data_IF_353455809830
#
_entry.id   IF_353455809830
#
_cell.length_a   1.000
_cell.length_b   1.000
_cell.length_c   1.000
_cell.angle_alpha   90.00
_cell.angle_beta   90.00
_cell.angle_gamma   90.00
#
_symmetry.space_group_name_H-M   'P 1'
#
loop_
_entity.id
_entity.type
_entity.pdbx_description
1 polymer ?
#
# COMPACT_ATOMS: atom_id res chain seq x y z
N UNK A 1 -11.56 9.97 11.49
CA UNK A 1 -10.97 8.60 11.39
C UNK A 1 -9.02 9.14 11.70
N UNK A 2 -8.60 8.22 12.40
CA UNK A 2 -7.01 8.69 13.25
C UNK A 2 -6.43 7.72 11.93
N UNK A 3 -5.45 8.05 11.24
CA UNK A 3 -4.86 7.35 10.06
C UNK A 3 -3.44 7.10 10.64
N UNK A 4 -2.73 5.84 10.78
CA UNK A 4 -1.53 5.83 11.19
C UNK A 4 -0.88 5.60 9.48
N UNK A 5 0.06 5.77 8.93
CA UNK A 5 0.83 5.93 7.45
C UNK A 5 2.20 5.12 7.77
N UNK A 6 2.95 3.23 7.29
CA UNK A 6 3.23 3.17 7.75
C UNK A 6 4.33 3.00 6.13
N UNK A 7 5.69 3.43 5.96
CA UNK A 7 6.18 3.55 4.73
C UNK A 7 8.16 3.25 5.17
N UNK A 8 8.61 2.56 4.03
CA UNK A 8 9.87 2.49 4.29
C UNK A 8 10.51 4.05 3.49
N UNK A 9 9.65 4.94 2.51
CA UNK A 9 10.33 6.05 1.95
C UNK A 9 11.35 5.53 1.07
N UNK A 10 11.55 4.54 0.62
CA UNK A 10 12.41 4.29 -0.69
C UNK A 10 13.02 4.89 -1.88
N UNK A 11 11.35 6.16 -1.87
CA UNK A 11 11.68 6.26 -3.45
C UNK A 11 10.66 7.12 -3.28
N UNK A 12 10.74 7.78 -4.63
CA UNK A 12 9.87 8.89 -4.86
C UNK A 12 8.45 8.23 -5.03
N UNK A 13 7.84 7.36 -5.13
CA UNK A 13 6.46 7.04 -5.25
C UNK A 13 5.88 6.98 -3.66
N UNK A 14 7.03 6.67 -3.18
CA UNK A 14 6.20 6.74 -1.21
C UNK A 14 5.77 8.38 -1.12
N UNK A 15 6.94 9.10 -1.36
CA UNK A 15 6.64 10.36 -1.25
C UNK A 15 4.98 10.92 -1.41
N UNK A 16 5.14 10.68 -2.88
CA UNK A 16 3.82 10.78 -4.06
C UNK A 16 2.38 10.55 -3.28
N UNK A 17 3.26 8.98 -3.15
CA UNK A 17 1.74 8.65 -2.41
C UNK A 17 0.91 8.90 -0.83
N UNK A 18 1.97 9.86 -0.02
CA UNK A 18 1.87 10.09 0.91
C UNK A 18 1.13 11.65 0.80
N UNK A 19 1.86 12.77 0.20
CA UNK A 19 1.39 13.59 -0.71
C UNK A 19 -0.06 13.64 -0.82
N UNK A 20 -0.28 12.82 -1.79
CA UNK A 20 -1.65 12.78 -2.30
C UNK A 20 -2.69 12.47 -1.22
N UNK A 21 -2.15 11.75 -0.38
CA UNK A 21 -3.26 11.40 0.90
C UNK A 21 -3.76 12.30 1.54
N UNK A 22 -2.45 13.17 1.94
CA UNK A 22 -2.21 14.43 2.89
C UNK A 22 -3.14 15.45 2.33
N UNK A 23 -2.88 15.55 0.71
CA UNK A 23 -3.77 16.71 0.25
C UNK A 23 -5.42 16.62 0.23
N UNK A 24 -5.91 15.11 0.19
CA UNK A 24 -7.15 14.75 0.38
C UNK A 24 -7.90 15.37 1.43
N UNK A 25 -6.44 14.70 2.48
CA UNK A 25 -7.33 14.91 3.91
C UNK A 25 -7.45 16.45 3.89
N UNK A 26 -6.20 17.27 3.91
CA UNK A 26 -6.67 18.86 3.83
C UNK A 26 -8.58 19.50 2.95
N UNK A 27 -8.17 18.92 1.94
CA UNK A 27 -9.23 19.65 1.08
C UNK A 27 -10.87 18.80 2.22
N UNK A 28 -10.67 18.20 3.22
CA UNK A 28 -11.75 17.58 3.33
C UNK A 28 -12.20 16.50 2.33
N UNK A 29 -11.86 16.06 1.72
CA UNK A 29 -12.15 14.41 0.24
C UNK A 29 -12.13 13.20 1.21
N UNK A 30 -11.12 13.41 2.31
CA UNK A 30 -11.52 12.48 3.30
C UNK A 30 -11.43 12.87 4.54
N UNK A 31 -12.67 12.69 5.48
CA UNK A 31 -13.12 12.79 7.05
C UNK A 31 -12.06 12.16 7.67
N UNK A 32 -10.94 12.72 8.15
CA UNK A 32 -9.27 12.41 9.22
C UNK A 32 -8.49 12.80 8.92
N UNK A 33 -7.70 12.17 9.41
CA UNK A 33 -6.04 12.84 9.71
C UNK A 33 -4.82 11.92 9.72
N UNK A 34 -4.22 12.14 9.28
CA UNK A 34 -2.55 11.14 9.25
C UNK A 34 -2.21 11.71 10.64
N UNK A 35 -1.90 11.30 11.56
CA UNK A 35 -1.79 11.16 13.24
C UNK A 35 -0.49 10.80 13.32
N UNK A 36 0.36 10.41 12.72
CA UNK A 36 1.52 9.75 12.47
C UNK A 36 2.21 9.23 11.26
N UNK A 37 3.48 9.12 10.94
CA UNK A 37 3.70 8.22 10.38
C UNK A 37 5.01 7.36 10.57
N UNK A 38 5.25 6.67 10.24
CA UNK A 38 5.92 5.36 10.96
C UNK A 38 7.11 4.79 9.41
N UNK A 39 8.13 4.66 10.28
CA UNK A 39 9.31 4.24 9.26
C UNK A 39 10.02 3.17 9.91
N UNK A 40 10.34 1.73 9.06
CA UNK A 40 11.72 0.68 9.32
C UNK A 40 12.79 1.42 9.03
N UNK A 41 12.97 2.54 9.09
CA UNK A 41 14.35 3.45 8.70
C UNK A 41 14.82 4.63 9.78
N UNK A 42 15.37 4.60 9.73
CA UNK A 42 16.09 5.95 10.86
C UNK A 42 16.84 7.10 9.98
N UNK A 43 16.95 8.21 10.16
CA UNK A 43 17.60 9.08 9.36
C UNK A 43 19.00 8.86 9.35
N UNK A 44 19.44 9.15 8.00
CA UNK A 44 21.15 8.82 7.68
C UNK A 44 20.68 7.33 7.32
N UNK A 45 19.74 6.42 6.83
CA UNK A 45 19.82 5.21 6.37
C UNK A 45 19.86 5.21 5.21
N UNK A 46 19.59 5.73 4.39
CA UNK A 46 19.09 5.93 2.70
C UNK A 46 18.85 7.58 2.39
N UNK A 47 19.40 7.98 1.61
CA UNK A 47 18.80 9.17 0.83
C UNK A 47 17.50 9.58 0.47
N UNK A 48 16.79 8.66 0.05
CA UNK A 48 15.81 8.20 -0.22
C UNK A 48 14.71 8.74 0.88
N UNK A 49 15.15 7.75 2.00
CA UNK A 49 14.14 7.68 2.96
C UNK A 49 14.06 9.29 3.49
N UNK A 50 15.55 9.92 4.17
CA UNK A 50 15.82 10.86 4.82
C UNK A 50 15.18 12.37 4.08
N UNK A 51 14.93 12.14 2.74
CA UNK A 51 13.91 12.76 1.94
C UNK A 51 12.66 12.88 2.20
N UNK A 52 12.06 11.21 2.25
CA UNK A 52 10.81 11.18 3.26
C UNK A 52 10.28 11.90 4.16
N UNK A 53 11.56 11.78 5.27
CA UNK A 53 11.49 12.05 6.39
C UNK A 53 11.32 13.51 6.31
N UNK A 54 12.05 14.43 5.68
CA UNK A 54 11.80 15.75 5.20
C UNK A 54 10.48 16.19 4.93
N UNK A 55 9.89 15.38 4.02
CA UNK A 55 8.48 16.14 3.71
C UNK A 55 7.76 15.33 4.81
N UNK A 56 7.61 14.06 5.48
CA UNK A 56 6.80 14.55 6.82
C UNK A 56 7.24 15.33 7.94
N UNK A 57 8.20 16.17 8.47
CA UNK A 57 8.52 17.02 9.13
C UNK A 57 7.59 18.46 8.23
N UNK A 58 7.67 18.45 7.09
CA UNK A 58 7.26 19.89 6.48
C UNK A 58 5.98 19.95 6.25
N UNK A 59 4.88 18.47 6.94
CA UNK A 59 4.09 18.37 6.97
C UNK A 59 3.53 18.42 8.23
N UNK A 60 4.41 19.14 9.51
CA UNK A 60 4.26 19.07 10.99
C UNK A 60 3.31 17.48 11.44
N UNK A 61 3.22 16.61 10.80
CA UNK A 61 3.06 15.08 10.90
C UNK A 61 3.96 14.63 12.02
N UNK A 62 4.07 13.73 13.03
CA UNK A 62 4.27 13.19 13.73
C UNK A 62 5.08 12.03 13.04
N UNK A 63 6.69 11.61 12.84
CA UNK A 63 7.58 10.97 12.14
C UNK A 63 7.94 9.91 13.63
N UNK A 64 7.43 8.88 13.43
CA UNK A 64 8.25 8.01 14.18
C UNK A 64 8.99 6.73 13.67
N UNK A 65 9.93 6.37 14.13
CA UNK A 65 11.15 5.83 13.31
C UNK A 65 11.74 4.24 14.27
N UNK A 66 11.79 3.42 13.69
CA UNK A 66 12.47 2.37 14.22
C UNK A 66 13.36 1.56 13.07
N UNK A 67 14.60 1.60 13.26
CA UNK A 67 15.46 0.77 12.08
C UNK A 67 15.36 -0.47 12.65
N UNK A 68 15.14 -1.19 11.15
CA UNK A 68 14.83 -2.82 11.79
C UNK A 68 16.51 -3.40 11.17
N UNK A 69 17.14 -2.48 11.17
CA UNK A 69 18.51 -3.40 10.91
C UNK A 69 19.64 -3.58 11.95
N UNK A 70 19.50 -2.09 12.76
CA UNK A 70 19.62 -1.81 13.66
C UNK A 70 19.18 -2.86 15.02
N UNK A 71 17.97 -2.82 15.00
CA UNK A 71 17.09 -3.77 15.74
C UNK A 71 17.63 -5.03 15.60
N UNK A 72 18.00 -5.78 14.87
CA UNK A 72 18.82 -7.28 14.37
C UNK A 72 20.18 -7.12 15.29
N UNK A 73 19.99 -7.56 16.38
CA UNK A 73 21.09 -7.76 17.41
C UNK A 73 21.93 -8.82 17.04
N UNK A 74 22.02 -9.81 16.57
CA UNK A 74 22.45 -10.92 15.92
C UNK A 74 22.57 -11.47 14.53
N UNK A 75 23.70 -12.12 13.80
CA UNK A 75 24.03 -12.72 12.85
C UNK A 75 23.00 -13.83 12.46
N UNK A 76 21.63 -14.21 12.64
CA UNK A 76 21.29 -14.97 12.64
C UNK A 76 19.99 -15.60 11.42
N UNK A 77 20.36 -16.13 10.13
CA UNK A 77 19.63 -16.90 9.10
C UNK A 77 18.56 -18.01 9.43
N UNK A 78 18.48 -18.60 10.83
CA UNK A 78 17.20 -19.52 10.79
C UNK A 78 16.34 -18.85 11.40
N UNK A 79 15.00 -19.88 10.39
CA UNK A 79 13.79 -19.26 9.84
C UNK A 79 13.14 -18.88 11.54
N UNK A 80 13.54 -19.49 12.39
CA UNK A 80 12.93 -19.72 13.97
C UNK A 80 12.89 -18.26 14.60
N UNK A 81 14.22 -18.00 14.00
CA UNK A 81 14.69 -16.80 14.83
C UNK A 81 14.09 -15.33 14.44
N UNK A 82 14.20 -15.55 12.55
CA UNK A 82 12.85 -14.19 11.77
C UNK A 82 11.75 -14.51 12.39
N UNK A 83 11.32 -15.31 12.92
CA UNK A 83 9.83 -14.91 13.34
C UNK A 83 9.84 -14.45 14.60
N UNK A 84 10.92 -14.66 15.63
CA UNK A 84 11.13 -14.03 16.83
C UNK A 84 11.48 -12.66 16.70
N UNK A 85 12.74 -12.47 16.45
CA UNK A 85 12.37 -11.15 16.14
C UNK A 85 11.87 -10.35 15.26
N UNK A 86 10.53 -10.61 14.38
CA UNK A 86 9.44 -9.77 13.88
C UNK A 86 8.42 -9.94 14.76
N UNK A 87 8.61 -10.62 15.70
CA UNK A 87 7.69 -10.72 17.11
C UNK A 87 7.90 -9.42 17.79
N UNK A 88 9.19 -9.45 18.73
CA UNK A 88 9.82 -8.43 19.47
C UNK A 88 9.76 -7.08 18.21
N UNK A 89 9.95 -7.07 17.36
CA UNK A 89 10.58 -5.64 16.42
C UNK A 89 8.94 -4.90 16.69
N UNK A 90 8.06 -5.94 16.26
CA UNK A 90 6.14 -5.44 15.62
C UNK A 90 5.97 -4.85 17.55
N UNK A 91 6.56 -5.60 18.53
CA UNK A 91 5.94 -5.15 19.89
C UNK A 91 6.76 -4.00 20.07
N UNK A 92 7.93 -3.70 19.99
CA UNK A 92 8.28 -2.02 19.78
C UNK A 92 7.51 -1.37 19.35
N UNK A 93 7.54 -1.38 17.68
CA UNK A 93 6.68 -0.71 17.42
C UNK A 93 5.28 -0.46 17.44
N UNK A 94 4.65 -1.37 18.03
CA UNK A 94 3.15 -1.19 18.64
C UNK A 94 3.24 0.19 19.98
N UNK A 95 4.76 -0.17 20.69
CA UNK A 95 4.74 0.43 21.90
C UNK A 95 4.47 2.03 21.50
N UNK A 96 5.42 2.51 20.40
CA UNK A 96 5.44 3.75 19.72
C UNK A 96 4.31 4.21 19.05
N UNK A 97 3.61 3.47 18.09
CA UNK A 97 2.84 4.19 17.69
C UNK A 97 0.95 3.77 18.40
N UNK A 98 0.58 3.09 19.77
CA UNK A 98 -0.23 2.61 20.02
C UNK A 98 -1.19 4.85 21.06
N UNK A 99 0.41 5.23 21.33
CA UNK A 99 -0.47 6.41 21.60
C UNK A 99 -1.33 7.90 21.00
N UNK A 100 -0.95 7.24 19.64
CA UNK A 100 -1.78 7.98 18.29
C UNK A 100 -3.10 7.56 17.79
N UNK A 101 -3.52 6.36 19.01
CA UNK A 101 -4.16 5.56 18.72
C UNK A 101 -5.43 5.67 17.19
N UNK A 102 -4.74 4.82 16.45
CA UNK A 102 -5.07 4.95 15.00
C UNK A 102 -5.98 3.91 14.77
N UNK A 103 -7.52 4.38 13.69
CA UNK A 103 -8.44 4.07 13.47
C UNK A 103 -8.27 2.86 12.71
N UNK A 104 -7.37 3.05 12.23
CA UNK A 104 -6.72 2.40 10.52
C UNK A 104 -5.19 2.40 9.97
N UNK A 105 -4.86 1.85 9.46
CA UNK A 105 -2.97 1.59 9.39
C UNK A 105 -3.13 1.60 7.71
N UNK A 106 -2.30 2.45 7.09
CA UNK A 106 -1.66 2.13 5.69
C UNK A 106 -0.64 1.80 5.51
N UNK A 107 -0.71 0.57 4.96
CA UNK A 107 0.72 0.69 4.54
C UNK A 107 1.16 1.06 2.63
N UNK A 108 1.97 1.91 2.73
CA UNK A 108 2.37 2.65 1.52
C UNK A 108 4.20 2.33 1.12
N UNK A 109 3.84 1.37 0.57
CA UNK A 109 5.76 1.17 0.29
C UNK A 109 6.33 0.56 1.52
N UNK A 110 5.84 -0.27 2.75
CA UNK A 110 6.52 -0.77 4.02
C UNK A 110 6.69 -2.37 3.68
N UNK A 111 8.36 -2.48 3.84
CA UNK A 111 8.80 -3.72 2.94
C UNK A 111 9.44 -4.76 4.20
N UNK A 112 8.01 -4.81 5.68
CA UNK A 112 8.60 -5.64 6.34
C UNK A 112 7.09 -6.67 6.38
N UNK A 113 6.81 -7.74 6.56
CA UNK A 113 5.87 -8.77 6.81
C UNK A 113 5.20 -8.31 8.06
N UNK A 114 4.55 -8.23 8.75
CA UNK A 114 3.66 -7.62 9.89
C UNK A 114 2.78 -8.79 10.38
N UNK A 115 3.58 -8.48 11.42
CA UNK A 115 3.63 -9.89 12.64
C UNK A 115 1.73 -10.46 12.92
N UNK A 116 1.20 -11.42 13.07
CA UNK A 116 0.23 -11.42 14.21
C UNK A 116 -0.51 -10.81 14.68
N UNK A 117 0.08 -10.72 16.09
CA UNK A 117 -0.14 -9.17 16.86
C UNK A 117 -0.44 -8.44 16.22
N UNK A 118 -0.08 -7.48 15.47
CA UNK A 118 -0.08 -5.92 15.09
C UNK A 118 -1.13 -6.10 14.43
N UNK A 119 -1.15 -6.87 13.08
CA UNK A 119 -2.56 -7.37 12.53
C UNK A 119 -4.02 -7.47 13.23
N UNK A 120 -3.55 -8.32 14.31
CA UNK A 120 -4.90 -8.44 15.20
C UNK A 120 -5.28 -7.09 15.49
N UNK A 121 -4.35 -6.05 16.25
CA UNK A 121 -5.14 -4.90 17.18
C UNK A 121 -5.26 -3.98 16.11
N UNK A 122 -4.66 -3.80 15.06
CA UNK A 122 -5.20 -2.73 14.33
C UNK A 122 -5.48 -3.36 12.77
N UNK A 123 -6.55 -2.57 12.68
CA UNK A 123 -7.18 -2.58 10.84
C UNK A 123 -5.91 -1.76 9.69
N UNK A 124 -4.99 -2.87 9.15
CA UNK A 124 -3.95 -2.58 8.32
C UNK A 124 -4.31 -2.69 7.08
N UNK A 125 -4.31 -1.88 6.41
CA UNK A 125 -4.19 -2.13 4.95
C UNK A 125 -3.09 -2.02 4.05
N UNK A 126 -2.76 -2.94 2.81
CA UNK A 126 -1.68 -2.93 2.30
C UNK A 126 -1.95 -2.68 0.55
N UNK A 127 -1.13 -1.34 0.37
CA UNK A 127 -1.28 -1.14 -1.36
C UNK A 127 -0.44 -2.19 -2.08
N UNK A 128 -1.12 -3.11 -3.12
CA UNK A 128 -0.35 -3.98 -3.73
C UNK A 128 -0.67 -3.62 -4.69
N UNK A 129 0.49 -4.06 -5.92
CA UNK A 129 0.31 -3.45 -7.24
C UNK A 129 0.03 -5.09 -8.07
N UNK A 130 -1.20 -5.42 -7.65
CA UNK A 130 -1.87 -6.98 -8.28
C UNK A 130 -3.20 -6.38 -8.33
N UNK A 131 -4.37 -7.46 -9.16
CA UNK A 131 -5.13 -7.39 -9.13
C UNK A 131 -5.66 -8.69 -8.03
N UNK A 132 -6.79 -8.15 -7.51
CA UNK A 132 -7.94 -9.53 -6.75
C UNK A 132 -7.10 -10.57 -7.09
N UNK A 133 -6.58 -11.62 -6.38
CA UNK A 133 -6.08 -13.04 -6.45
C UNK A 133 -5.08 -13.14 -7.90
N UNK A 134 -4.53 -11.89 -7.61
CA UNK A 134 -3.29 -12.30 -8.68
C UNK A 134 -1.76 -12.74 -7.71
N UNK A 135 -0.80 -12.35 -8.53
CA UNK A 135 0.90 -12.89 -8.00
C UNK A 135 1.01 -11.65 -6.46
N UNK A 136 1.70 -12.53 -5.73
CA UNK A 136 2.03 -11.67 -4.81
C UNK A 136 3.45 -11.36 -4.97
N UNK A 137 4.32 -10.50 -3.93
CA UNK A 137 5.95 -10.21 -3.91
C UNK A 137 5.80 -8.69 -4.42
N UNK A 138 7.10 -8.27 -5.00
CA UNK A 138 7.52 -7.17 -5.94
C UNK A 138 6.41 -6.60 -6.56
N UNK A 139 6.18 -5.19 -6.82
CA UNK A 139 5.66 -5.05 -8.41
C UNK A 139 6.91 -5.42 -9.32
N UNK A 140 7.97 -6.14 -9.37
CA UNK A 140 8.57 -6.72 -10.48
C UNK A 140 8.28 -7.67 -10.99
N UNK A 141 7.77 -8.46 -9.38
CA UNK A 141 7.54 -9.69 -9.70
C UNK A 141 6.38 -9.90 -9.83
N UNK A 142 5.69 -9.53 -9.80
CA UNK A 142 3.81 -9.02 -10.07
C UNK A 142 3.79 -9.05 -11.73
N UNK A 143 4.09 -7.96 -12.11
CA UNK A 143 4.30 -7.83 -13.72
C UNK A 143 4.93 -8.74 -14.61
N UNK A 144 5.55 -9.32 -14.25
CA UNK A 144 6.86 -10.33 -14.58
C UNK A 144 5.51 -11.65 -14.78
N UNK A 145 5.17 -12.11 -13.86
CA UNK A 145 4.25 -13.30 -13.86
C UNK A 145 3.28 -12.67 -14.51
N UNK A 146 2.38 -11.48 -14.77
CA UNK A 146 1.29 -11.39 -15.35
C UNK A 146 1.87 -10.77 -16.64
N UNK A 147 3.10 -10.72 -17.28
CA UNK A 147 3.51 -10.92 -18.58
C UNK A 147 3.68 -12.30 -19.01
N UNK A 148 4.16 -13.58 -18.56
CA UNK A 148 4.57 -14.55 -18.48
C UNK A 148 3.41 -15.34 -18.55
N UNK A 149 2.32 -15.52 -17.93
CA UNK A 149 1.19 -15.87 -17.78
C UNK A 149 -0.22 -15.18 -18.80
N UNK A 150 0.35 -14.11 -19.73
CA UNK A 150 -0.12 -13.86 -21.16
C UNK A 150 -1.60 -13.38 -20.27
N UNK A 151 -1.60 -12.79 -19.18
CA UNK A 151 -2.58 -11.87 -18.13
C UNK A 151 -3.29 -10.71 -19.41
N UNK A 152 -4.78 -10.99 -18.99
CA UNK A 152 -5.42 -9.83 -19.91
C UNK A 152 -5.40 -8.38 -19.58
N UNK A 153 -5.52 -8.70 -18.06
CA UNK A 153 -5.59 -7.58 -16.94
C UNK A 153 -4.15 -7.12 -15.79
N UNK A 154 -4.21 -6.15 -15.69
CA UNK A 154 -3.33 -5.78 -14.56
C UNK A 154 -4.21 -4.62 -13.94
N UNK A 155 -3.59 -4.36 -12.71
CA UNK A 155 -4.16 -3.75 -11.77
C UNK A 155 -3.36 -3.19 -10.39
N UNK A 156 -4.08 -2.74 -9.45
CA UNK A 156 -3.61 -2.92 -7.73
C UNK A 156 -4.78 -2.81 -6.89
N UNK A 157 -4.71 -3.16 -5.49
CA UNK A 157 -5.12 -3.58 -4.25
C UNK A 157 -4.77 -2.82 -3.55
N UNK A 158 -6.02 -2.35 -2.67
CA UNK A 158 -5.64 -2.27 -1.20
C UNK A 158 -6.25 -3.79 -0.53
N UNK A 159 -5.84 -4.33 0.10
CA UNK A 159 -6.05 -5.86 1.11
C UNK A 159 -5.49 -5.85 2.53
N UNK A 160 -6.39 -6.10 3.22
CA UNK A 160 -5.80 -6.46 4.28
C UNK A 160 -4.97 -7.17 4.42
N UNK A 161 -4.19 -6.45 5.94
CA UNK A 161 -3.04 -7.15 6.06
C UNK A 161 -3.03 -8.17 6.93
N UNK A 162 -2.44 -9.60 6.93
CA UNK A 162 -2.42 -10.68 7.33
C UNK A 162 -0.95 -11.32 7.30
N UNK A 163 -0.85 -12.39 8.22
CA UNK A 163 0.38 -12.72 8.41
C UNK A 163 0.63 -13.60 7.17
N UNK A 164 -0.32 -13.66 6.22
CA UNK A 164 0.51 -14.22 4.84
C UNK A 164 0.08 -13.00 4.10
N UNK A 165 1.64 -13.05 3.47
CA UNK A 165 1.98 -12.00 2.32
C UNK A 165 0.36 -12.17 1.40
N UNK A 166 0.44 -10.69 0.92
CA UNK A 166 -0.72 -10.36 -0.13
C UNK A 166 -1.84 -10.79 -0.34
N UNK A 167 -2.55 -11.58 0.81
CA UNK A 167 -3.32 -12.47 0.91
C UNK A 167 -4.76 -12.34 1.62
N UNK A 168 -4.91 -11.16 2.35
CA UNK A 168 -6.08 -10.87 3.09
C UNK A 168 -6.97 -10.14 2.36
N UNK A 169 -7.99 -10.21 2.67
CA UNK A 169 -9.30 -10.25 2.44
C UNK A 169 -9.11 -8.48 1.38
N UNK A 170 -9.86 -8.52 0.57
CA UNK A 170 -9.54 -7.31 -0.68
C UNK A 170 -10.10 -6.19 -0.35
N UNK A 171 -10.12 -4.95 0.32
CA UNK A 171 -11.34 -3.87 0.76
C UNK A 171 -11.45 -3.05 -0.33
N UNK A 172 -10.58 -2.75 -1.50
CA UNK A 172 -10.87 -1.96 -3.10
C UNK A 172 -9.92 -2.80 -3.90
N UNK A 173 -10.01 -2.20 -5.03
CA UNK A 173 -9.54 -1.96 -6.27
C UNK A 173 -9.33 -1.54 -7.46
N UNK A 174 -8.81 -1.68 -8.33
CA UNK A 174 -8.94 -0.86 -9.56
C UNK A 174 -7.96 -2.05 -10.54
N UNK A 175 -8.66 -2.27 -12.10
CA UNK A 175 -8.40 -3.01 -13.07
C UNK A 175 -8.45 -2.35 -14.11
N UNK A 176 -7.42 -2.71 -15.10
CA UNK A 176 -7.10 -2.20 -16.46
C UNK A 176 -6.62 -3.27 -17.21
N UNK A 177 -7.38 -2.71 -18.53
CA UNK A 177 -6.20 -4.02 -19.69
C UNK A 177 -5.19 -3.66 -20.13
N UNK A 178 -4.45 -5.18 -20.25
CA UNK A 178 -3.14 -4.89 -20.79
C UNK A 178 -3.04 -5.41 -21.87
N UNK A 179 -4.19 -5.73 -23.17
CA UNK A 179 -4.35 -6.32 -24.40
C UNK A 179 -4.71 -5.22 -25.12
N UNK A 180 -5.31 -4.63 -24.79
CA UNK A 180 -5.54 -3.11 -25.92
C UNK A 180 -4.65 -2.58 -26.61
N UNK A 181 -5.16 -1.47 -27.16
CA UNK A 181 -4.69 -0.94 -28.70
C UNK A 181 -2.98 -0.41 -28.42
N UNK A 182 -2.66 -0.11 -27.19
CA UNK A 182 -1.77 0.48 -26.62
C UNK A 182 -0.54 -0.42 -26.36
N UNK A 183 -1.24 -1.70 -25.73
CA UNK A 183 -0.03 -3.18 -25.69
C UNK A 183 0.30 -3.82 -26.68
N UNK A 184 -1.00 -3.81 -27.96
CA UNK A 184 -1.52 -5.20 -28.76
C UNK A 184 -0.17 -5.12 -29.67
N UNK A 185 0.67 -3.99 -29.92
CA UNK A 185 1.60 -3.84 -30.64
C UNK A 185 3.04 -4.59 -29.69
N UNK A 186 2.92 -4.65 -29.05
CA UNK A 186 3.57 -4.83 -28.26
C UNK A 186 4.17 -6.30 -27.98
N UNK A 187 2.58 -7.46 -27.61
CA UNK A 187 2.22 -8.21 -27.47
C UNK A 187 2.65 -8.66 -28.67
N UNK A 188 2.45 -8.51 -30.18
CA UNK A 188 2.56 -9.64 -31.26
C UNK A 188 4.04 -8.98 -31.61
N UNK A 189 4.84 -8.37 -31.46
CA UNK A 189 6.45 -8.41 -31.11
C UNK A 189 6.88 -8.96 -30.24
N UNK A 190 6.38 -9.70 -28.99
CA UNK A 190 6.87 -10.36 -28.24
C UNK A 190 8.10 -9.42 -27.12
N UNK A 191 7.78 -8.03 -27.31
CA UNK A 191 8.59 -7.18 -26.42
C UNK A 191 8.06 -7.32 -24.96
N UNK A 192 8.89 -8.34 -24.39
CA UNK A 192 8.41 -8.12 -23.25
C UNK A 192 8.53 -7.19 -21.95
N UNK A 193 9.97 -6.10 -22.54
CA UNK A 193 10.46 -5.03 -22.10
C UNK A 193 10.05 -3.72 -22.26
N UNK A 194 9.58 -3.93 -23.07
CA UNK A 194 8.80 -2.42 -23.08
C UNK A 194 7.32 -2.61 -22.56
N UNK A 195 6.47 -3.70 -22.64
CA UNK A 195 5.16 -4.27 -22.34
C UNK A 195 5.89 -4.13 -20.25
N UNK A 196 6.35 -4.38 -19.91
CA UNK A 196 6.76 -4.44 -18.42
C UNK A 196 7.13 -2.80 -18.13
N UNK A 197 7.29 -2.25 -18.92
CA UNK A 197 7.67 -0.63 -18.38
C UNK A 197 6.21 -0.07 -18.56
N UNK A 198 5.58 -0.28 -19.75
CA UNK A 198 3.94 0.22 -19.64
C UNK A 198 3.40 -0.22 -19.00
N UNK A 199 3.21 -1.44 -18.43
CA UNK A 199 2.07 -2.04 -17.76
C UNK A 199 2.78 -0.83 -16.03
N UNK A 200 3.96 -1.12 -16.11
CA UNK A 200 4.54 0.09 -14.67
C UNK A 200 3.86 1.30 -14.40
N UNK A 201 3.61 1.55 -15.75
CA UNK A 201 3.46 3.38 -15.51
C UNK A 201 1.82 3.42 -15.38
N UNK A 202 0.94 2.36 -16.06
CA UNK A 202 -0.01 2.64 -16.19
C UNK A 202 -0.55 2.12 -14.82
N UNK A 203 -0.04 1.31 -14.00
CA UNK A 203 -0.45 0.57 -12.69
C UNK A 203 -0.04 1.58 -11.57
N UNK A 204 1.61 2.30 -11.45
CA UNK A 204 1.76 3.67 -10.58
C UNK A 204 0.89 4.77 -10.91
N UNK A 205 0.34 5.15 -12.70
CA UNK A 205 -0.20 5.86 -12.38
C UNK A 205 -1.87 5.88 -11.56
N UNK A 206 -2.90 4.35 -11.33
CA UNK A 206 -3.56 4.24 -10.69
C UNK A 206 -3.64 3.79 -9.57
N UNK A 207 -2.10 3.70 -8.68
CA UNK A 207 -2.00 3.48 -7.24
C UNK A 207 -2.81 4.97 -6.17
N UNK A 208 -2.10 5.88 -7.40
CA UNK A 208 -1.99 7.25 -6.01
C UNK A 208 -3.80 7.34 -6.21
N UNK A 209 -4.72 7.09 -6.83
CA UNK A 209 -6.19 7.75 -7.15
C UNK A 209 -6.76 6.38 -6.45
N UNK A 210 -5.91 5.50 -6.62
CA UNK A 210 -6.74 4.10 -5.77
C UNK A 210 -6.97 4.35 -4.17
N UNK A 211 -5.75 4.29 -3.49
CA UNK A 211 -5.74 4.71 -2.25
C UNK A 211 -5.92 5.71 -1.76
N UNK A 212 -6.12 6.88 -1.83
CA UNK A 212 -6.91 7.86 -2.12
C UNK A 212 -8.76 7.82 -2.23
N UNK A 213 -8.69 7.04 -3.11
CA UNK A 213 -10.57 6.58 -2.91
C UNK A 213 -11.02 5.83 -1.53
N UNK A 214 -9.81 5.25 -1.91
CA UNK A 214 -10.01 3.88 -0.89
C UNK A 214 -10.19 4.87 0.57
N UNK A 215 -9.50 5.35 1.09
CA UNK A 215 -9.64 6.34 2.01
C UNK A 215 -10.59 7.07 1.93
N UNK A 216 -11.11 7.78 1.11
CA UNK A 216 -12.82 8.36 0.94
C UNK A 216 -13.34 7.08 1.02
N UNK A 217 -13.68 6.16 0.72
CA UNK A 217 -14.65 5.70 0.61
C UNK A 217 -15.17 4.85 2.34
N UNK A 218 -13.92 4.98 2.83
CA UNK A 218 -13.93 3.83 3.90
C UNK A 218 -14.39 5.18 4.89
N UNK A 219 -13.67 6.41 4.89
CA UNK A 219 -14.02 7.45 5.79
C UNK A 219 -15.95 8.26 5.84
N UNK A 220 -16.29 7.87 4.70
CA UNK A 220 -18.05 7.89 3.89
C UNK A 220 -18.39 6.77 4.88
N UNK A 221 -18.22 5.64 5.01
CA UNK A 221 -19.18 4.67 5.20
C UNK A 221 -19.23 3.80 3.98
N UNK A 222 -19.07 3.90 2.59
CA UNK A 222 -19.12 3.54 1.38
C UNK A 222 -18.65 1.70 1.78
N UNK A 223 -17.54 1.84 2.16
CA UNK A 223 -17.05 0.39 2.45
C UNK A 223 -16.36 0.40 4.22
N UNK A 224 -16.41 -0.87 5.08
CA UNK A 224 -15.96 -0.78 5.89
C UNK A 224 -15.39 -1.99 6.34
N UNK A 225 -14.18 -2.10 7.08
CA UNK A 225 -13.76 -3.02 7.99
C UNK A 225 -14.53 -3.33 9.05
N UNK A 226 -15.24 -4.75 9.26
CA UNK A 226 -15.56 -5.22 10.65
C UNK A 226 -15.25 -6.64 10.44
N UNK A 227 -14.54 -6.93 11.70
CA UNK A 227 -13.94 -8.66 12.55
C UNK A 227 -13.51 -9.14 11.12
N UNK A 228 -12.48 -8.89 10.74
CA UNK A 228 -11.67 -8.84 9.73
C UNK A 228 -12.42 -9.11 8.00
N UNK A 229 -14.08 -8.88 8.00
CA UNK A 229 -14.57 -8.61 6.92
C UNK A 229 -14.84 -7.59 6.04
N UNK A 230 -15.02 -7.35 4.62
CA UNK A 230 -15.20 -6.19 3.92
C UNK A 230 -16.61 -6.26 3.75
N UNK A 231 -17.38 -4.79 3.73
CA UNK A 231 -18.63 -4.80 3.87
C UNK A 231 -19.04 -3.42 3.20
N UNK A 232 -20.12 -3.56 2.49
CA UNK A 232 -20.34 -2.30 1.86
C UNK A 232 -21.65 -1.10 2.92
N UNK A 233 -22.31 -0.45 2.00
CA UNK A 233 -22.66 0.43 2.96
C UNK A 233 -24.49 0.45 3.61
N UNK A 234 -24.55 -0.83 2.95
CA UNK A 234 -25.83 -1.66 2.94
C UNK A 234 -25.65 -2.61 4.14
N UNK A 235 -24.38 -3.05 4.68
CA UNK A 235 -23.81 -4.11 5.68
C UNK A 235 -24.11 -5.25 5.29
N UNK A 236 -23.74 -5.45 3.94
CA UNK A 236 -23.28 -6.62 3.10
C UNK A 236 -22.11 -7.12 2.38
N UNK A 237 -21.87 -8.52 2.86
CA UNK A 237 -20.39 -8.93 2.53
C UNK A 237 -20.22 -8.81 1.33
N UNK A 238 -18.77 -8.24 0.73
CA UNK A 238 -17.79 -8.25 -0.56
C UNK A 238 -17.23 -8.67 -0.64
N UNK A 239 -16.91 -8.58 -1.66
CA UNK A 239 -15.36 -9.34 -2.07
C UNK A 239 -14.62 -8.50 -2.47
N UNK A 240 -14.51 -7.37 -2.57
CA UNK A 240 -13.45 -6.02 -2.73
C UNK A 240 -14.38 -5.01 -3.18
N UNK A 241 -14.04 -3.52 -3.11
CA UNK A 241 -14.50 -2.49 -3.77
C UNK A 241 -14.40 -2.47 -4.87
N UNK A 242 -14.66 -2.13 -6.12
CA UNK A 242 -14.59 -1.97 -7.47
C UNK A 242 -14.61 -0.22 -7.75
N UNK A 243 -13.17 0.07 -7.69
CA UNK A 243 -12.83 1.34 -7.71
C UNK A 243 -12.31 2.06 -9.36
N UNK A 244 -12.60 0.54 -10.19
CA UNK A 244 -11.80 0.81 -11.75
C UNK A 244 -12.69 2.34 -12.46
N UNK A 245 -13.53 2.41 -12.24
CA UNK A 245 -14.12 3.45 -13.02
C UNK A 245 -13.89 4.86 -12.95
N UNK A 246 -13.94 5.42 -11.13
CA UNK A 246 -13.52 6.30 -10.29
C UNK A 246 -12.25 6.46 -10.80
N UNK A 247 -11.39 5.43 -10.40
CA UNK A 247 -9.75 5.93 -10.76
C UNK A 247 -9.31 6.04 -11.97
N UNK A 248 -10.01 5.18 -13.33
CA UNK A 248 -9.54 5.87 -14.68
C UNK A 248 -9.69 7.24 -14.85
N UNK A 249 -11.09 7.82 -14.32
CA UNK A 249 -11.82 9.20 -14.26
C UNK A 249 -10.33 10.07 -13.56
N UNK A 250 -10.09 9.87 -12.24
CA UNK A 250 -8.85 10.18 -11.73
C UNK A 250 -7.67 10.24 -12.64
N UNK A 251 -7.20 9.38 -13.09
CA UNK A 251 -5.97 9.02 -14.01
C UNK A 251 -6.09 9.97 -15.19
N UNK A 252 -7.81 9.98 -15.83
CA UNK A 252 -7.51 10.76 -16.96
C UNK A 252 -7.15 12.26 -16.61
N UNK A 253 -7.71 13.08 -15.51
CA UNK A 253 -7.60 14.47 -14.91
C UNK A 253 -6.81 14.79 -15.31
N UNK A 254 -5.55 13.92 -14.35
CA UNK A 254 -4.36 14.19 -14.49
C UNK A 254 -3.11 14.03 -15.63
N UNK A 255 -4.07 13.58 -16.77
CA UNK A 255 -3.15 13.33 -17.79
C UNK A 255 -3.39 14.94 -18.67
N UNK A 256 -4.34 15.78 -18.18
CA UNK A 256 -4.91 16.83 -18.72
C UNK A 256 -4.36 18.18 -18.11
#
# INVERSE_FOLDING_TARGET
>A
MNIGWFSTGRDEAARQLLQAARDKVRSGNINGKISFVFSNREPGEAKESDLFFELVRSYNIPLVCLSHKRFKTTKEEDLGIKKEWRIKYHREVNKRIEPFAPDLCILAGYMLIVNEELCQKYDMINLHPAPPGGPTGSWQEVIWALIENEADTAGAMMHLVTPELDRGPVVSYCLFSIKGELFAKYWRKDDKNILFRLIRQHELAREFPLITLTLQSLSRGEVSIKNGKIIDAQGKLISGYNLSCKVDEEVKKNLK
#
